data_IF_915784142455
#
_entry.id   IF_915784142455
#
_cell.length_a   1.000
_cell.length_b   1.000
_cell.length_c   1.000
_cell.angle_alpha   90.00
_cell.angle_beta   90.00
_cell.angle_gamma   90.00
#
_symmetry.space_group_name_H-M   'P 1'
#
loop_
_entity.id
_entity.type
_entity.pdbx_description
1 polymer ?
#
# COMPACT_ATOMS: atom_id res chain seq x y z
N UNK A 1 -72.35 65.07 -1.71
CA UNK A 1 -71.43 64.99 -0.62
C UNK A 1 -71.04 64.22 -0.55
N UNK A 2 -69.48 63.43 -1.67
CA UNK A 2 -68.62 62.39 -1.84
C UNK A 2 -68.00 61.03 -0.63
N UNK A 3 -68.35 60.54 -0.72
CA UNK A 3 -67.66 59.77 0.64
C UNK A 3 -66.16 59.95 0.58
N UNK A 4 -65.74 60.10 1.54
CA UNK A 4 -64.41 59.70 1.42
C UNK A 4 -63.85 58.40 2.10
N UNK A 5 -63.58 57.48 1.12
CA UNK A 5 -63.14 55.94 1.50
C UNK A 5 -61.47 56.25 1.88
N UNK A 6 -61.20 55.92 3.30
CA UNK A 6 -60.08 55.71 4.30
C UNK A 6 -59.06 54.88 3.60
N UNK A 7 -58.47 54.81 2.82
CA UNK A 7 -57.48 54.09 2.03
C UNK A 7 -56.42 53.53 3.03
N UNK A 8 -56.68 51.73 3.23
CA UNK A 8 -55.74 51.51 4.62
C UNK A 8 -54.69 51.06 3.94
N UNK A 9 -53.56 52.33 4.52
CA UNK A 9 -52.34 52.09 4.02
C UNK A 9 -51.64 50.87 4.90
N UNK A 10 -51.85 49.52 4.07
CA UNK A 10 -51.10 48.42 4.68
C UNK A 10 -50.01 48.42 3.28
N UNK A 11 -48.40 48.57 4.23
CA UNK A 11 -47.68 48.57 3.42
C UNK A 11 -47.00 47.21 2.42
N UNK A 12 -46.76 46.79 1.29
CA UNK A 12 -46.58 46.30 0.68
C UNK A 12 -45.87 44.92 1.34
N UNK A 13 -44.98 45.28 1.96
CA UNK A 13 -43.79 44.81 2.43
C UNK A 13 -44.44 43.85 3.79
N UNK A 14 -45.63 44.50 4.54
CA UNK A 14 -46.12 43.88 5.87
C UNK A 14 -46.70 42.30 4.79
N UNK A 15 -47.15 42.20 3.90
CA UNK A 15 -48.37 41.46 3.07
C UNK A 15 -46.89 40.42 2.80
N UNK A 16 -45.88 40.62 2.27
CA UNK A 16 -44.84 39.36 1.51
C UNK A 16 -44.32 39.10 2.92
N UNK A 17 -44.15 39.75 4.29
CA UNK A 17 -43.28 38.98 5.02
C UNK A 17 -44.13 38.01 6.15
N UNK A 18 -45.34 37.95 6.41
CA UNK A 18 -46.43 37.34 7.09
C UNK A 18 -46.51 38.95 8.39
N UNK A 19 -47.67 39.06 9.57
CA UNK A 19 -48.13 39.93 9.95
C UNK A 19 -47.04 39.98 10.88
N UNK A 20 -45.90 39.29 11.40
CA UNK A 20 -45.07 39.12 12.77
C UNK A 20 -44.94 40.60 13.34
N UNK A 21 -45.68 40.85 14.43
CA UNK A 21 -45.35 42.09 15.12
C UNK A 21 -44.28 42.80 15.76
N UNK A 22 -42.93 41.68 15.33
CA UNK A 22 -41.74 41.64 15.99
C UNK A 22 -40.61 41.89 15.10
N UNK A 23 -40.55 42.64 14.08
CA UNK A 23 -39.12 42.80 13.42
C UNK A 23 -39.08 43.93 13.40
N UNK A 24 -38.73 44.42 14.97
CA UNK A 24 -38.04 45.86 14.99
C UNK A 24 -36.20 45.98 15.30
N UNK A 25 -35.32 47.50 15.31
CA UNK A 25 -34.60 47.54 15.60
C UNK A 25 -34.07 46.54 16.64
N UNK A 26 -34.97 46.19 18.01
CA UNK A 26 -33.92 45.44 18.51
C UNK A 26 -34.56 43.85 18.50
N UNK A 27 -35.03 43.38 17.52
CA UNK A 27 -35.38 41.99 17.13
C UNK A 27 -35.92 41.88 15.43
N UNK A 28 -34.50 42.19 15.21
CA UNK A 28 -34.10 41.89 13.56
C UNK A 28 -34.34 40.62 13.00
N UNK A 29 -34.98 40.78 11.33
CA UNK A 29 -35.06 39.07 10.81
C UNK A 29 -34.15 38.36 10.29
N UNK A 30 -33.69 37.61 11.86
CA UNK A 30 -32.59 36.38 11.50
C UNK A 30 -33.57 35.16 10.47
N UNK A 31 -32.49 35.50 9.56
CA UNK A 31 -32.86 34.47 8.67
C UNK A 31 -31.82 33.15 8.36
N UNK A 32 -32.41 32.36 9.94
CA UNK A 32 -31.68 31.22 9.70
C UNK A 32 -32.36 30.45 8.50
N UNK A 33 -31.35 30.11 7.38
CA UNK A 33 -32.23 29.46 6.27
C UNK A 33 -32.59 28.13 7.28
N UNK A 34 -33.23 27.60 7.23
CA UNK A 34 -33.91 26.33 7.98
C UNK A 34 -32.79 25.08 7.13
N UNK A 35 -32.02 25.09 6.23
CA UNK A 35 -31.14 24.52 5.29
C UNK A 35 -29.84 24.14 6.13
N UNK A 36 -29.45 25.89 6.46
CA UNK A 36 -28.28 25.90 6.78
C UNK A 36 -27.88 25.87 8.79
N UNK A 37 -29.26 25.45 9.15
CA UNK A 37 -29.44 24.87 10.68
C UNK A 37 -29.27 24.04 10.86
N UNK A 38 -29.69 23.25 9.42
CA UNK A 38 -29.51 21.65 10.09
C UNK A 38 -28.48 20.96 9.63
N UNK A 39 -27.12 21.76 9.47
CA UNK A 39 -25.59 21.39 9.18
C UNK A 39 -24.84 21.58 10.77
N UNK A 40 -25.82 22.51 11.40
CA UNK A 40 -24.97 22.74 12.68
C UNK A 40 -25.77 21.92 13.52
N UNK A 41 -24.70 21.08 14.24
CA UNK A 41 -24.99 20.13 15.32
C UNK A 41 -24.76 20.74 16.92
N UNK A 42 -23.81 21.96 16.85
CA UNK A 42 -24.19 22.41 17.99
C UNK A 42 -23.38 24.06 17.81
N UNK A 43 -24.12 25.11 18.77
CA UNK A 43 -23.47 26.64 18.71
C UNK A 43 -23.31 26.98 20.03
N UNK A 44 -21.99 27.33 19.94
CA UNK A 44 -20.99 27.39 21.61
C UNK A 44 -20.94 28.83 21.84
N UNK A 45 -19.93 29.23 23.35
CA UNK A 45 -19.64 30.54 23.30
C UNK A 45 -18.27 29.46 24.70
N UNK A 46 -16.70 29.85 24.55
CA UNK A 46 -15.96 29.38 25.02
C UNK A 46 -15.93 29.77 26.68
N UNK A 47 -16.06 28.96 27.68
CA UNK A 47 -16.39 29.27 28.97
C UNK A 47 -15.29 29.68 29.27
N UNK A 48 -13.57 29.23 29.05
CA UNK A 48 -12.64 29.14 29.51
C UNK A 48 -11.83 29.14 28.33
N UNK A 49 -10.56 30.27 28.54
CA UNK A 49 -9.41 30.13 27.10
C UNK A 49 -8.52 28.37 27.17
N UNK A 50 -8.58 28.72 25.67
CA UNK A 50 -7.73 27.48 25.29
C UNK A 50 -6.58 27.17 25.89
N UNK A 51 -5.46 26.00 25.20
CA UNK A 51 -4.11 26.16 25.53
C UNK A 51 -3.63 27.57 24.36
N UNK A 52 -2.39 27.52 24.95
CA UNK A 52 -1.60 28.87 24.17
C UNK A 52 -1.51 28.51 22.97
N UNK A 53 -1.13 27.26 22.40
CA UNK A 53 -1.11 26.99 20.79
C UNK A 53 -2.00 26.88 20.58
N UNK A 54 -3.38 27.00 20.89
CA UNK A 54 -4.51 27.00 20.25
C UNK A 54 -4.91 25.69 19.81
N UNK A 55 -4.41 24.68 20.43
CA UNK A 55 -4.55 23.51 20.23
C UNK A 55 -5.94 22.58 21.01
N UNK A 56 -6.80 23.87 21.50
CA UNK A 56 -7.84 23.59 22.76
C UNK A 56 -9.04 24.64 22.67
N UNK A 57 -10.18 24.16 22.34
CA UNK A 57 -10.94 24.97 22.59
C UNK A 57 -12.11 24.79 23.98
N UNK A 58 -12.49 25.48 24.89
CA UNK A 58 -13.01 24.86 25.75
C UNK A 58 -14.20 25.76 26.33
N UNK A 59 -15.48 24.79 26.30
CA UNK A 59 -16.64 24.43 26.43
C UNK A 59 -17.29 23.68 27.72
N UNK A 60 -17.90 24.28 28.83
CA UNK A 60 -18.33 23.52 29.55
C UNK A 60 -19.60 23.22 29.69
N UNK A 61 -20.29 23.49 28.80
CA UNK A 61 -21.66 23.09 28.50
C UNK A 61 -21.41 21.65 27.38
N UNK A 62 -20.51 21.47 26.89
CA UNK A 62 -20.04 20.38 25.51
C UNK A 62 -20.04 19.06 26.82
N UNK A 63 -19.84 19.64 27.78
CA UNK A 63 -19.55 18.19 29.06
C UNK A 63 -21.14 17.12 29.07
N UNK A 64 -22.06 17.74 28.91
CA UNK A 64 -23.46 17.19 29.21
C UNK A 64 -24.19 17.21 27.24
N UNK A 65 -23.32 17.78 26.15
CA UNK A 65 -23.75 17.14 24.97
C UNK A 65 -23.54 15.43 24.78
N UNK A 66 -23.84 15.43 23.22
CA UNK A 66 -23.41 14.06 22.53
C UNK A 66 -21.92 14.59 22.14
N UNK A 67 -21.09 13.21 22.46
CA UNK A 67 -19.50 13.77 21.37
C UNK A 67 -19.91 14.07 19.58
N UNK A 68 -18.87 15.21 19.98
CA UNK A 68 -18.58 15.80 18.54
C UNK A 68 -17.64 15.39 17.80
N UNK A 69 -16.92 14.03 18.04
CA UNK A 69 -15.58 13.80 17.80
C UNK A 69 -15.55 13.03 15.84
N UNK A 70 -15.22 13.64 15.13
CA UNK A 70 -15.13 13.52 13.98
C UNK A 70 -16.20 14.66 13.31
N UNK A 71 -16.32 15.60 13.70
CA UNK A 71 -16.97 16.66 12.77
C UNK A 71 -16.04 18.27 13.32
N UNK A 72 -16.90 18.90 12.21
CA UNK A 72 -15.79 20.37 12.10
C UNK A 72 -16.25 21.58 13.32
N UNK A 73 -15.54 21.91 13.67
CA UNK A 73 -15.46 23.13 14.56
C UNK A 73 -15.08 24.17 13.54
N UNK A 74 -15.90 25.47 13.63
CA UNK A 74 -16.03 26.91 13.36
C UNK A 74 -15.71 27.95 13.90
N UNK A 75 -14.91 28.99 13.83
CA UNK A 75 -14.66 29.35 15.03
C UNK A 75 -15.77 30.87 14.38
N UNK A 76 -16.48 31.70 15.08
CA UNK A 76 -17.27 32.98 14.59
C UNK A 76 -17.69 34.20 15.60
N UNK A 77 -16.80 34.24 15.94
CA UNK A 77 -15.92 35.45 16.60
C UNK A 77 -14.71 35.49 17.04
N UNK A 78 -14.20 36.58 17.31
CA UNK A 78 -13.12 37.07 17.87
C UNK A 78 -11.51 36.55 17.09
N UNK A 79 -10.29 36.85 16.96
CA UNK A 79 -9.13 36.79 16.74
C UNK A 79 -8.58 35.98 15.71
N UNK A 80 -9.46 34.62 15.65
CA UNK A 80 -9.82 33.35 14.34
C UNK A 80 -10.85 32.89 13.75
N UNK A 81 -12.20 34.12 13.50
CA UNK A 81 -12.87 34.12 13.24
C UNK A 81 -12.82 33.55 11.81
N UNK A 82 -13.43 32.42 11.18
CA UNK A 82 -14.11 31.91 9.75
C UNK A 82 -12.56 31.13 9.72
N UNK A 83 -11.72 30.79 10.58
CA UNK A 83 -11.16 29.09 11.13
C UNK A 83 -12.00 28.27 11.05
N UNK A 84 -12.25 26.76 10.15
CA UNK A 84 -12.26 25.46 10.74
C UNK A 84 -10.93 24.69 10.88
N UNK A 85 -11.56 23.69 11.66
CA UNK A 85 -10.42 22.57 12.04
C UNK A 85 -11.08 21.20 12.27
N UNK A 86 -11.34 20.24 11.95
CA UNK A 86 -11.57 18.42 12.22
C UNK A 86 -11.46 18.70 14.06
N UNK A 87 -12.29 17.81 14.25
CA UNK A 87 -12.45 17.48 15.78
C UNK A 87 -11.42 16.05 15.91
N UNK A 88 -10.86 15.88 17.00
CA UNK A 88 -10.25 14.92 17.00
C UNK A 88 -9.61 14.52 18.29
N UNK A 89 -10.83 14.11 19.09
CA UNK A 89 -10.61 13.80 20.38
C UNK A 89 -12.28 13.81 20.89
N UNK A 90 -12.30 12.86 21.75
CA UNK A 90 -13.72 13.40 23.06
C UNK A 90 -14.44 14.51 23.30
N UNK A 91 -15.25 15.09 22.91
CA UNK A 91 -15.81 16.39 23.58
C UNK A 91 -16.59 16.90 25.00
N UNK A 92 -17.25 15.74 25.26
CA UNK A 92 -17.89 15.14 26.42
C UNK A 92 -17.31 15.79 27.95
N UNK A 93 -16.18 15.78 27.47
CA UNK A 93 -15.19 16.66 28.64
C UNK A 93 -15.12 18.22 28.69
N UNK A 94 -15.99 18.73 28.00
CA UNK A 94 -15.82 19.92 27.44
C UNK A 94 -15.48 20.92 26.92
N UNK A 95 -14.03 19.85 26.09
CA UNK A 95 -12.65 20.51 25.69
C UNK A 95 -12.43 19.89 24.07
N UNK A 96 -12.95 21.11 23.26
CA UNK A 96 -12.61 20.67 21.55
C UNK A 96 -11.09 20.32 21.47
N UNK A 97 -10.81 19.41 21.00
CA UNK A 97 -9.30 18.84 20.39
C UNK A 97 -9.03 19.27 19.11
N UNK A 98 -8.67 20.47 18.25
CA UNK A 98 -9.07 20.53 16.92
C UNK A 98 -7.55 19.43 16.37
N UNK A 99 -7.71 19.15 15.30
CA UNK A 99 -6.73 18.21 14.73
C UNK A 99 -5.21 18.92 14.25
N UNK A 100 -5.68 20.14 14.16
CA UNK A 100 -4.65 21.27 14.41
C UNK A 100 -5.20 22.19 14.67
N UNK A 101 -3.91 22.81 15.36
CA UNK A 101 -3.95 24.67 16.09
C UNK A 101 -4.44 25.50 15.63
N UNK A 102 -5.35 26.37 15.92
CA UNK A 102 -6.11 27.44 15.28
C UNK A 102 -4.31 28.82 14.82
N UNK A 103 -3.67 28.38 15.46
CA UNK A 103 -2.31 29.04 15.35
C UNK A 103 -2.37 29.87 16.73
N UNK A 104 -3.00 30.08 17.60
CA UNK A 104 -2.88 30.27 19.17
C UNK A 104 -3.95 30.23 19.69
N UNK A 105 -4.33 31.27 21.17
CA UNK A 105 -5.04 30.98 21.92
C UNK A 105 -6.81 30.96 21.52
N UNK A 106 -7.72 30.20 21.91
CA UNK A 106 -8.97 30.43 21.97
C UNK A 106 -9.04 30.94 23.22
N UNK A 107 -9.63 32.45 23.14
CA UNK A 107 -9.93 33.20 24.15
C UNK A 107 -11.02 32.73 24.72
N UNK A 108 -11.83 33.32 25.76
CA UNK A 108 -12.76 33.20 26.76
C UNK A 108 -13.68 34.11 26.15
N UNK A 109 -15.24 33.56 25.57
CA UNK A 109 -16.11 34.70 25.57
C UNK A 109 -16.17 34.25 23.75
N UNK A 110 -15.47 33.54 22.97
CA UNK A 110 -15.40 33.17 21.42
C UNK A 110 -16.49 31.92 21.39
N UNK A 111 -16.84 33.00 20.13
CA UNK A 111 -18.08 31.83 19.60
C UNK A 111 -18.07 30.92 18.72
N UNK A 112 -18.55 30.33 18.63
CA UNK A 112 -18.18 28.48 17.78
C UNK A 112 -19.59 27.97 17.14
N UNK A 113 -19.44 27.49 15.94
CA UNK A 113 -20.39 26.28 16.06
C UNK A 113 -19.28 24.92 15.08
N UNK A 114 -20.52 23.94 15.60
CA UNK A 114 -19.67 22.38 15.37
C UNK A 114 -20.82 22.02 13.89
N UNK A 115 -20.26 21.38 13.20
CA UNK A 115 -21.17 21.23 11.85
C UNK A 115 -20.46 19.54 11.77
N UNK A 116 -21.90 18.67 11.48
CA UNK A 116 -22.19 17.65 11.28
C UNK A 116 -20.90 17.20 9.93
N UNK A 117 -20.74 18.25 9.27
CA UNK A 117 -19.78 17.70 7.91
C UNK A 117 -18.18 17.17 8.80
N UNK A 118 -18.26 15.37 8.16
CA UNK A 118 -17.05 14.95 8.40
C UNK A 118 -16.19 15.28 7.45
N UNK A 119 -15.21 16.12 7.85
CA UNK A 119 -13.98 15.80 6.65
C UNK A 119 -13.64 14.27 6.65
N UNK A 120 -13.29 13.89 5.64
CA UNK A 120 -13.00 12.60 5.34
C UNK A 120 -11.56 12.08 5.79
N UNK A 121 -10.60 12.80 6.05
CA UNK A 121 -9.02 12.31 6.61
C UNK A 121 -8.91 10.93 7.34
N UNK A 122 -10.12 11.04 8.50
CA UNK A 122 -9.11 9.22 9.40
C UNK A 122 -9.93 8.73 8.18
N UNK A 123 -10.98 8.52 7.44
CA UNK A 123 -10.96 7.62 6.35
C UNK A 123 -9.89 7.16 5.29
N UNK A 124 -9.44 9.06 4.77
CA UNK A 124 -8.49 8.76 3.93
C UNK A 124 -7.28 8.39 4.35
N UNK A 125 -7.21 8.53 5.64
CA UNK A 125 -5.80 7.90 6.43
C UNK A 125 -6.04 6.45 6.17
N UNK A 126 -6.97 5.70 7.04
CA UNK A 126 -6.70 4.50 6.73
C UNK A 126 -7.07 3.68 5.20
N UNK A 127 -7.84 4.95 4.56
CA UNK A 127 -8.03 3.74 3.22
C UNK A 127 -6.22 4.32 2.41
N UNK A 128 -5.59 4.99 2.81
CA UNK A 128 -3.54 5.09 2.34
C UNK A 128 -2.91 4.13 2.79
N UNK A 129 -2.90 3.62 4.06
CA UNK A 129 -2.44 2.35 4.82
C UNK A 129 -2.86 1.15 4.32
N UNK A 130 -4.09 0.76 3.98
CA UNK A 130 -4.64 -0.10 3.12
C UNK A 130 -4.26 -0.42 1.63
N UNK A 131 -4.18 0.93 0.71
CA UNK A 131 -3.22 0.93 -0.36
C UNK A 131 -2.49 0.68 -0.15
N UNK A 132 -1.15 0.99 1.08
CA UNK A 132 0.17 0.93 0.77
C UNK A 132 0.19 -0.86 1.02
N UNK A 133 -0.75 -1.30 1.98
CA UNK A 133 -0.58 -2.91 2.38
C UNK A 133 -0.55 -3.37 0.70
N UNK A 134 -1.74 -2.96 0.27
CA UNK A 134 -1.86 -3.67 -1.02
C UNK A 134 -0.89 -3.77 -2.00
N UNK A 135 -0.12 -2.46 -2.35
CA UNK A 135 0.94 -2.34 -3.26
C UNK A 135 2.19 -3.27 -2.91
N UNK A 136 2.79 -3.17 -1.66
CA UNK A 136 3.35 -3.98 -1.08
C UNK A 136 3.47 -5.47 -1.55
N UNK A 137 1.87 -6.19 -0.87
CA UNK A 137 1.78 -7.49 -1.77
C UNK A 137 1.96 -8.06 -2.96
N UNK A 138 0.88 -6.54 -3.80
CA UNK A 138 1.22 -7.16 -5.33
C UNK A 138 3.04 -6.70 -5.90
N UNK A 139 3.76 -6.12 -5.04
CA UNK A 139 5.08 -5.81 -5.14
C UNK A 139 5.97 -7.41 -5.53
N UNK A 140 5.26 -7.93 -3.97
CA UNK A 140 5.96 -9.50 -3.83
C UNK A 140 5.31 -10.44 -5.16
N UNK A 141 4.42 -10.28 -5.90
CA UNK A 141 3.70 -11.03 -7.40
C UNK A 141 4.47 -10.66 -8.46
N UNK A 142 5.02 -9.37 -8.10
CA UNK A 142 5.80 -8.81 -9.36
C UNK A 142 6.74 -9.74 -10.38
N UNK A 143 7.42 -10.92 -9.42
CA UNK A 143 8.52 -11.50 -9.59
C UNK A 143 9.86 -10.95 -9.41
N UNK A 144 10.74 -11.65 -8.78
CA UNK A 144 12.29 -10.71 -9.39
C UNK A 144 13.10 -10.90 -10.55
N UNK A 145 13.72 -9.62 -10.81
CA UNK A 145 14.49 -9.69 -12.12
C UNK A 145 14.85 -10.93 -12.51
N UNK A 146 15.14 -11.74 -13.60
CA UNK A 146 16.13 -13.28 -13.98
C UNK A 146 17.13 -12.91 -13.75
N UNK A 147 17.92 -13.69 -13.13
CA UNK A 147 19.02 -13.79 -12.55
C UNK A 147 19.42 -15.10 -13.78
N UNK A 148 20.80 -14.35 -14.15
CA UNK A 148 21.76 -14.95 -15.64
C UNK A 148 22.98 -15.10 -15.56
N UNK A 149 23.16 -15.84 -15.68
CA UNK A 149 25.20 -16.51 -15.28
C UNK A 149 25.70 -17.40 -16.16
N UNK A 150 27.09 -17.79 -16.37
CA UNK A 150 27.37 -19.08 -16.29
C UNK A 150 28.67 -19.38 -15.94
N UNK A 151 28.97 -20.75 -15.66
CA UNK A 151 30.05 -21.70 -15.20
C UNK A 151 30.30 -22.29 -16.18
N UNK A 152 32.05 -22.22 -15.91
CA UNK A 152 33.02 -23.00 -16.49
C UNK A 152 33.38 -24.12 -15.93
N UNK A 153 33.25 -25.37 -16.29
CA UNK A 153 33.56 -26.74 -14.88
C UNK A 153 33.78 -28.19 -15.90
N UNK A 154 34.61 -28.95 -15.16
CA UNK A 154 34.32 -30.32 -16.17
C UNK A 154 33.55 -31.13 -15.24
N UNK A 155 32.78 -31.30 -16.27
CA UNK A 155 31.11 -31.68 -15.80
C UNK A 155 31.22 -33.60 -16.22
N UNK A 156 32.47 -34.15 -16.54
CA UNK A 156 32.71 -35.52 -16.91
C UNK A 156 33.46 -36.05 -15.88
N UNK A 157 34.36 -35.73 -15.27
CA UNK A 157 35.70 -36.02 -14.21
C UNK A 157 35.40 -35.49 -13.10
N UNK A 158 34.93 -34.30 -13.29
CA UNK A 158 34.61 -33.43 -11.59
C UNK A 158 33.92 -34.27 -10.51
N UNK A 159 33.66 -34.24 -9.39
CA UNK A 159 32.75 -34.03 -7.96
C UNK A 159 32.47 -33.30 -7.50
N UNK A 160 30.94 -33.07 -7.78
CA UNK A 160 29.66 -31.99 -7.20
C UNK A 160 30.17 -32.09 -5.70
N UNK A 161 29.45 -31.02 -4.72
CA UNK A 161 29.20 -31.56 -2.96
C UNK A 161 28.30 -32.39 -2.56
N UNK A 162 27.09 -32.89 -3.58
CA UNK A 162 26.89 -34.25 -3.39
C UNK A 162 27.91 -35.64 -3.43
N UNK A 163 29.22 -35.56 -3.69
CA UNK A 163 29.88 -36.35 -4.34
C UNK A 163 29.73 -37.49 -4.94
N UNK A 164 28.85 -37.03 -6.05
CA UNK A 164 28.46 -37.82 -7.11
C UNK A 164 29.09 -37.38 -8.06
N UNK A 165 29.54 -37.84 -9.26
CA UNK A 165 29.61 -37.56 -10.66
C UNK A 165 29.31 -36.06 -11.25
N UNK A 166 29.96 -35.15 -11.64
CA UNK A 166 29.10 -33.88 -12.17
C UNK A 166 30.36 -32.61 -11.57
N UNK A 167 29.73 -31.60 -11.51
CA UNK A 167 30.13 -30.26 -10.77
C UNK A 167 29.14 -29.48 -10.24
N UNK A 168 29.42 -29.06 -9.42
CA UNK A 168 28.24 -27.47 -9.54
C UNK A 168 28.05 -26.56 -10.14
N UNK A 169 26.87 -26.46 -10.21
CA UNK A 169 26.46 -25.43 -11.48
C UNK A 169 25.73 -24.09 -10.52
N UNK A 170 25.25 -24.35 -9.83
CA UNK A 170 24.50 -22.83 -8.89
C UNK A 170 24.56 -23.92 -7.08
N UNK A 171 25.22 -22.60 -6.11
CA UNK A 171 25.49 -23.13 -4.96
C UNK A 171 26.55 -24.35 -4.80
N UNK A 172 27.11 -25.05 -3.58
CA UNK A 172 27.57 -25.88 -3.39
C UNK A 172 29.16 -25.15 -3.26
N UNK A 173 29.99 -26.39 -3.36
CA UNK A 173 31.58 -25.44 -3.12
C UNK A 173 32.37 -24.99 -3.84
N UNK A 174 32.34 -25.33 -5.25
CA UNK A 174 32.34 -24.84 -6.31
C UNK A 174 31.54 -23.70 -7.71
N UNK A 175 30.91 -23.79 -7.17
CA UNK A 175 29.37 -22.75 -7.22
C UNK A 175 29.27 -21.75 -6.52
N UNK A 176 29.12 -20.47 -7.03
CA UNK A 176 28.55 -18.98 -6.44
C UNK A 176 26.76 -19.19 -6.13
N UNK A 177 26.19 -18.66 -5.24
CA UNK A 177 25.10 -18.63 -5.19
C UNK A 177 23.90 -19.63 -5.49
N UNK A 178 23.51 -20.53 -4.49
CA UNK A 178 21.92 -21.20 -4.59
C UNK A 178 21.26 -20.41 -5.12
N UNK A 179 20.10 -21.33 -5.83
CA UNK A 179 18.81 -20.64 -5.98
C UNK A 179 18.40 -20.50 -4.96
N UNK A 180 17.40 -19.18 -4.62
CA UNK A 180 16.65 -18.69 -3.11
C UNK A 180 17.70 -18.44 -2.27
N UNK A 181 16.99 -18.23 -0.59
CA UNK A 181 18.38 -18.02 0.22
C UNK A 181 17.98 -19.26 1.40
N UNK A 182 19.15 -19.01 2.45
CA UNK A 182 18.80 -20.24 3.62
C UNK A 182 17.30 -19.67 4.43
N UNK A 183 16.50 -20.70 4.97
CA UNK A 183 15.27 -20.90 5.51
C UNK A 183 14.26 -19.68 4.60
N UNK A 184 15.07 -19.53 3.87
CA UNK A 184 13.81 -17.95 3.04
C UNK A 184 13.22 -18.39 1.64
N UNK A 185 11.34 -18.69 2.09
CA UNK A 185 10.70 -19.06 1.10
C UNK A 185 10.62 -18.17 -0.19
N UNK A 186 10.77 -19.28 -1.50
CA UNK A 186 10.80 -18.35 -2.91
C UNK A 186 9.57 -19.73 -3.45
N UNK A 187 9.45 -19.29 -4.58
CA UNK A 187 8.92 -20.01 -5.91
C UNK A 187 9.81 -19.40 -7.07
N UNK A 188 10.13 -20.59 -7.28
CA UNK A 188 11.22 -20.81 -8.87
C UNK A 188 10.35 -21.12 -10.04
N UNK A 189 10.15 -20.04 -10.72
CA UNK A 189 9.09 -20.12 -12.06
C UNK A 189 10.24 -20.72 -13.23
N UNK A 190 10.82 -20.03 -12.99
CA UNK A 190 11.75 -21.02 -14.55
C UNK A 190 13.41 -21.50 -14.15
N UNK A 191 13.71 -22.38 -14.45
CA UNK A 191 15.36 -22.49 -14.30
C UNK A 191 15.86 -23.10 -16.06
N UNK A 192 16.51 -22.25 -16.54
CA UNK A 192 16.95 -22.24 -18.32
C UNK A 192 18.11 -22.72 -18.15
N UNK A 193 19.26 -23.10 -18.80
CA UNK A 193 20.05 -23.59 -19.17
C UNK A 193 20.27 -23.61 -20.99
N UNK A 194 21.23 -23.10 -21.15
CA UNK A 194 21.68 -23.14 -22.54
C UNK A 194 23.64 -24.01 -22.47
N UNK A 195 22.95 -24.86 -23.12
CA UNK A 195 23.89 -26.00 -23.38
C UNK A 195 24.81 -26.20 -24.70
N UNK A 196 24.47 -24.48 -25.36
CA UNK A 196 25.32 -24.22 -26.76
C UNK A 196 26.67 -24.65 -26.43
N UNK A 197 27.49 -24.75 -25.87
CA UNK A 197 28.64 -25.33 -25.12
C UNK A 197 29.10 -26.78 -25.80
N UNK A 198 28.07 -27.26 -25.38
CA UNK A 198 28.03 -29.06 -25.27
C UNK A 198 28.19 -29.85 -26.28
N UNK A 199 28.94 -30.53 -26.47
CA UNK A 199 28.48 -31.75 -27.49
C UNK A 199 27.55 -32.01 -27.81
N UNK A 200 27.54 -31.71 -28.84
CA UNK A 200 26.08 -32.53 -29.91
C UNK A 200 25.79 -34.03 -29.35
N UNK A 201 24.45 -34.24 -29.05
CA UNK A 201 24.59 -35.68 -28.69
C UNK A 201 24.56 -36.18 -27.01
N UNK A 202 25.86 -35.46 -26.47
CA UNK A 202 26.17 -35.53 -25.13
C UNK A 202 24.77 -35.96 -24.39
N UNK A 203 25.08 -36.74 -23.04
CA UNK A 203 23.67 -36.99 -21.98
C UNK A 203 24.17 -36.03 -20.83
N UNK A 204 23.38 -35.21 -20.66
CA UNK A 204 23.32 -34.05 -19.62
C UNK A 204 22.48 -34.54 -18.29
N UNK A 205 22.86 -34.88 -17.00
CA UNK A 205 21.99 -34.83 -15.47
C UNK A 205 22.01 -33.70 -15.49
N UNK A 206 21.05 -33.32 -14.96
CA UNK A 206 20.58 -31.93 -14.28
C UNK A 206 20.35 -32.80 -12.69
N UNK A 207 21.10 -32.14 -11.64
CA UNK A 207 20.52 -32.64 -10.27
C UNK A 207 20.20 -31.85 -9.52
N UNK A 208 19.14 -31.72 -8.58
CA UNK A 208 19.01 -30.65 -7.57
C UNK A 208 18.83 -30.87 -6.13
N UNK A 209 19.62 -30.35 -5.14
CA UNK A 209 19.62 -30.37 -3.92
C UNK A 209 18.91 -29.67 -3.35
N UNK A 210 18.12 -29.92 -1.91
CA UNK A 210 17.37 -29.08 -0.97
C UNK A 210 17.19 -29.80 0.43
N UNK A 211 17.58 -28.98 1.37
CA UNK A 211 17.15 -29.23 2.54
C UNK A 211 15.58 -29.65 2.64
N UNK A 212 15.37 -31.13 3.47
CA UNK A 212 14.37 -31.81 3.76
C UNK A 212 14.10 -32.23 5.48
N UNK A 213 13.73 -31.12 6.08
CA UNK A 213 13.72 -31.37 7.32
C UNK A 213 15.19 -31.11 7.79
N UNK A 214 16.15 -30.07 7.32
CA UNK A 214 17.11 -29.66 7.86
C UNK A 214 18.40 -30.55 6.91
N UNK A 215 17.92 -31.81 6.12
CA UNK A 215 19.19 -32.84 5.94
C UNK A 215 18.98 -32.34 4.14
N UNK A 216 20.00 -32.12 3.64
CA UNK A 216 20.26 -31.98 2.23
C UNK A 216 19.53 -33.71 1.40
N UNK A 217 18.84 -33.15 0.83
CA UNK A 217 18.16 -34.63 -0.29
C UNK A 217 17.91 -34.20 -1.40
N UNK A 218 18.91 -34.82 -2.21
CA UNK A 218 18.28 -34.79 -4.10
C UNK A 218 17.08 -35.27 -4.48
N UNK A 219 16.20 -33.69 -4.75
CA UNK A 219 15.03 -33.60 -5.16
C UNK A 219 14.08 -33.39 -6.88
N UNK A 220 16.19 -33.32 -7.15
CA UNK A 220 15.19 -33.61 -8.85
C UNK A 220 16.46 -34.36 -9.20
N UNK A 221 16.57 -35.29 -10.16
CA UNK A 221 17.38 -36.17 -10.86
C UNK A 221 17.12 -36.23 -12.66
N UNK A 222 17.38 -35.85 -13.34
CA UNK A 222 17.15 -35.89 -15.15
C UNK A 222 18.05 -36.11 -15.74
N UNK A 223 18.16 -36.86 -16.81
CA UNK A 223 18.95 -36.72 -17.61
C UNK A 223 18.17 -35.69 -19.21
N UNK A 224 19.28 -35.43 -19.86
CA UNK A 224 18.69 -34.84 -21.19
C UNK A 224 19.86 -34.97 -21.92
N UNK A 225 19.74 -34.73 -23.78
CA UNK A 225 20.24 -35.17 -24.42
C UNK A 225 20.68 -33.67 -25.47
N UNK A 226 21.71 -33.36 -25.20
CA UNK A 226 22.03 -32.39 -26.13
C UNK A 226 21.63 -32.50 -27.51
N UNK A 227 20.72 -31.50 -27.71
CA UNK A 227 19.98 -31.88 -29.05
C UNK A 227 21.43 -31.47 -30.41
N UNK A 228 20.88 -32.57 -31.29
CA UNK A 228 21.91 -32.42 -32.73
C UNK A 228 22.08 -30.81 -33.40
N UNK A 229 22.28 -30.01 -33.61
CA UNK A 229 22.70 -28.98 -34.51
C UNK A 229 22.84 -29.78 -35.92
N UNK A 230 21.27 -29.17 -36.58
CA UNK A 230 21.23 -29.07 -37.66
C UNK A 230 22.22 -29.02 -38.59
N UNK A 231 23.61 -29.80 -39.41
CA UNK A 231 24.35 -28.87 -40.22
C UNK A 231 23.77 -27.67 -41.39
N UNK A 232 23.91 -26.54 -41.38
CA UNK A 232 23.66 -25.52 -42.19
C UNK A 232 22.59 -24.33 -41.43
N UNK A 233 22.37 -24.71 -40.50
CA UNK A 233 21.17 -23.68 -39.25
C UNK A 233 22.25 -22.52 -38.87
N UNK A 234 22.74 -20.95 -39.28
CA UNK A 234 23.25 -20.15 -38.44
C UNK A 234 21.75 -19.01 -38.42
N UNK A 235 21.77 -18.58 -37.13
CA UNK A 235 22.74 -19.15 -35.66
C UNK A 235 22.00 -20.50 -35.46
N UNK A 236 22.91 -21.71 -34.45
CA UNK A 236 22.55 -22.70 -34.55
C UNK A 236 21.35 -22.88 -33.86
N UNK A 237 19.98 -23.81 -34.29
CA UNK A 237 19.25 -24.33 -33.81
C UNK A 237 18.77 -23.67 -32.18
N UNK A 238 17.61 -23.29 -32.42
CA UNK A 238 16.77 -22.79 -31.05
C UNK A 238 16.32 -23.79 -30.24
N UNK A 239 16.83 -24.72 -30.23
CA UNK A 239 16.92 -25.90 -29.35
C UNK A 239 18.02 -25.94 -28.32
N UNK A 240 19.30 -25.58 -27.96
CA UNK A 240 20.23 -25.81 -27.09
C UNK A 240 19.79 -24.44 -25.70
N UNK A 241 18.35 -24.31 -25.80
CA UNK A 241 17.86 -24.00 -24.35
C UNK A 241 16.94 -24.82 -23.42
N UNK A 242 17.68 -25.91 -22.73
CA UNK A 242 16.64 -26.66 -21.83
C UNK A 242 16.37 -25.95 -20.77
N UNK A 243 14.65 -26.35 -20.58
CA UNK A 243 13.72 -25.84 -19.48
C UNK A 243 13.92 -26.98 -18.42
N UNK A 244 14.47 -26.82 -17.15
CA UNK A 244 14.59 -27.88 -16.67
C UNK A 244 13.36 -27.94 -15.50
N UNK A 245 13.33 -26.42 -15.28
CA UNK A 245 11.82 -26.15 -14.48
C UNK A 245 10.65 -25.28 -15.11
N UNK A 246 9.86 -25.88 -15.87
CA UNK A 246 8.63 -25.44 -16.53
C UNK A 246 7.19 -25.27 -15.41
N UNK A 247 7.74 -24.64 -14.61
CA UNK A 247 6.27 -24.38 -13.95
C UNK A 247 6.77 -23.65 -12.16
N UNK A 248 6.00 -23.74 -11.61
CA UNK A 248 6.02 -22.94 -10.12
C UNK A 248 6.56 -24.02 -9.16
N UNK A 249 7.71 -24.31 -8.53
CA UNK A 249 8.16 -24.99 -7.67
C UNK A 249 8.31 -24.09 -6.29
N UNK A 250 7.49 -23.97 -5.37
CA UNK A 250 8.10 -24.06 -3.73
C UNK A 250 9.54 -24.28 -3.13
N UNK A 251 10.30 -23.26 -3.62
CA UNK A 251 11.45 -23.46 -2.34
C UNK A 251 11.67 -23.08 -1.20
N UNK A 252 11.75 -23.51 -0.02
CA UNK A 252 11.98 -22.86 1.22
C UNK A 252 13.56 -22.71 1.56
N UNK A 253 14.19 -22.91 1.12
CA UNK A 253 15.57 -22.77 1.53
C UNK A 253 16.69 -23.16 0.02
N UNK A 254 17.71 -22.84 0.09
CA UNK A 254 18.82 -22.93 -1.42
C UNK A 254 18.74 -23.91 -1.87
N UNK A 255 18.36 -23.71 -3.11
CA UNK A 255 18.59 -24.98 -4.27
C UNK A 255 19.57 -24.48 -4.92
N UNK A 256 20.40 -25.93 -4.34
CA UNK A 256 21.64 -26.16 -5.39
C UNK A 256 21.46 -27.28 -6.59
N UNK A 257 22.24 -27.11 -7.79
CA UNK A 257 22.11 -27.75 -8.67
C UNK A 257 23.49 -27.97 -9.07
N UNK A 258 23.84 -29.45 -9.10
CA UNK A 258 24.59 -29.79 -9.68
C UNK A 258 24.64 -30.40 -11.64
N UNK A 259 25.46 -30.28 -12.53
CA UNK A 259 25.35 -31.01 -13.82
C UNK A 259 26.34 -31.62 -14.20
N UNK A 260 25.95 -33.05 -14.46
CA UNK A 260 27.23 -34.07 -15.53
C UNK A 260 27.00 -34.26 -16.76
N UNK A 261 28.09 -33.82 -17.68
CA UNK A 261 27.94 -34.67 -18.91
C UNK A 261 28.83 -35.44 -19.61
N UNK A 262 28.10 -36.23 -20.63
CA UNK A 262 28.99 -37.93 -20.53
C UNK A 262 30.21 -37.38 -21.57
N UNK A 263 30.27 -36.56 -21.84
CA UNK A 263 31.08 -36.09 -23.19
C UNK A 263 32.36 -35.07 -22.95
N UNK A 264 31.66 -33.85 -22.35
CA UNK A 264 32.06 -32.64 -22.22
C UNK A 264 32.67 -32.48 -20.89
N UNK A 265 34.12 -31.61 -21.21
CA UNK A 265 34.86 -30.78 -20.03
C UNK A 265 35.71 -29.69 -20.60
N UNK A 266 36.17 -28.99 -19.31
CA UNK A 266 36.01 -27.12 -18.82
C UNK A 266 35.17 -26.39 -20.16
N UNK A 267 33.79 -26.78 -20.74
CA UNK A 267 33.01 -26.10 -21.17
C UNK A 267 31.83 -25.19 -20.37
N UNK A 268 31.66 -23.78 -20.90
CA UNK A 268 30.71 -23.38 -20.44
C UNK A 268 29.28 -23.41 -20.68
N UNK A 269 28.64 -24.10 -19.38
CA UNK A 269 27.06 -23.68 -19.05
C UNK A 269 26.28 -22.66 -18.35
N UNK A 270 25.26 -22.10 -19.53
CA UNK A 270 24.87 -20.74 -19.09
C UNK A 270 23.34 -21.14 -18.44
N UNK A 271 23.19 -20.43 -17.88
CA UNK A 271 21.63 -20.80 -16.99
C UNK A 271 20.93 -18.64 -16.99
N UNK A 272 19.40 -19.15 -16.99
CA UNK A 272 18.56 -18.27 -16.21
C UNK A 272 17.29 -18.99 -15.63
N UNK A 273 17.02 -18.06 -14.23
CA UNK A 273 16.22 -18.26 -13.88
C UNK A 273 15.53 -16.86 -12.95
N UNK A 274 14.22 -17.43 -12.83
CA UNK A 274 13.21 -16.64 -12.06
C UNK A 274 12.72 -17.24 -10.47
N UNK A 275 12.92 -16.11 -9.63
CA UNK A 275 12.52 -16.32 -8.32
C UNK A 275 10.69 -15.04 -8.21
N UNK A 276 10.38 -15.65 -7.27
CA UNK A 276 8.99 -14.98 -6.51
C UNK A 276 9.10 -14.83 -5.24
N UNK A 277 9.32 -13.82 -4.27
CA UNK A 277 9.59 -13.76 -3.11
C UNK A 277 7.74 -14.48 -2.21
N UNK A 278 8.20 -14.88 -1.28
CA UNK A 278 6.32 -15.49 -0.69
C UNK A 278 6.92 -14.80 0.76
#
# INVERSE_FOLDING_TARGET
IVGKGRRSSKRPLQEVLGQGANVNAGNPLEVHDPKVGSLISYEGTTTADGAVDGSTLEDSVLATKADYDGNLVIITSGAYFGQARDINGVTTGGTVSPTSAFGGQILRGTTFVIAAIRLTPAEVAALTVICNAIKVSTDKLAGQAPVEGTVTANWNTATGTSGEAGEDLLGGASAEGAIGAAATRYKLHSLLLDVIALTDGAKIHVKMFMKVNGNERKVYDQEFTVPTTAAGETPPPDTLGLWIVNGTVGIHDELRVEVYSDTDESVAIAYTYMLEAM
#
